data_IF_907709990700
#
_entry.id   IF_907709990700
#
_cell.length_a   1.000
_cell.length_b   1.000
_cell.length_c   1.000
_cell.angle_alpha   90.00
_cell.angle_beta   90.00
_cell.angle_gamma   90.00
#
_symmetry.space_group_name_H-M   'P 1'
#
loop_
_entity.id
_entity.type
_entity.pdbx_description
1 polymer ?
#
# COMPACT_ATOMS: atom_id res chain seq x y z
N UNK A 1 12.55 0.30 5.03
CA UNK A 1 11.61 0.30 4.05
C UNK A 1 10.84 1.58 3.56
N UNK A 2 11.29 2.72 3.47
CA UNK A 2 10.78 4.20 3.60
C UNK A 2 9.27 4.23 2.71
N UNK A 3 9.24 3.91 1.18
CA UNK A 3 8.31 3.61 0.42
C UNK A 3 7.07 2.80 0.91
N UNK A 4 7.48 1.12 1.34
CA UNK A 4 6.74 0.67 1.99
C UNK A 4 5.95 1.11 2.80
N UNK A 5 6.37 1.93 3.90
CA UNK A 5 5.87 2.59 5.15
C UNK A 5 5.19 3.64 4.75
N UNK A 6 5.59 4.36 3.67
CA UNK A 6 4.44 5.76 3.41
C UNK A 6 3.17 5.23 2.41
N UNK A 7 3.40 3.82 1.80
CA UNK A 7 2.12 2.77 1.23
C UNK A 7 1.10 2.04 2.74
N UNK A 8 1.06 2.40 3.56
CA UNK A 8 0.59 1.59 4.34
C UNK A 8 0.14 3.31 4.78
N UNK A 9 0.35 4.06 5.50
CA UNK A 9 0.08 5.03 5.82
C UNK A 9 -0.81 5.86 4.99
N UNK A 10 -0.23 5.84 3.70
CA UNK A 10 -1.45 6.28 2.86
C UNK A 10 -2.87 5.40 2.69
N UNK A 11 -2.87 4.85 3.00
CA UNK A 11 -3.62 2.98 2.67
C UNK A 11 -4.86 3.46 3.86
N UNK A 12 -3.81 3.25 4.89
CA UNK A 12 -4.89 2.88 6.67
C UNK A 12 -5.00 4.50 7.69
N UNK A 13 -3.73 5.29 7.34
CA UNK A 13 -4.31 6.42 8.19
C UNK A 13 -5.37 7.59 8.09
N UNK A 14 -5.89 8.09 8.66
CA UNK A 14 -6.63 8.89 9.24
C UNK A 14 -8.22 8.17 8.36
N UNK A 15 -8.58 8.94 7.23
CA UNK A 15 -9.71 8.09 5.99
C UNK A 15 -9.51 7.16 5.41
N UNK A 16 -7.77 7.20 5.72
CA UNK A 16 -6.85 6.29 4.05
C UNK A 16 -7.28 6.65 2.56
N UNK A 17 -6.64 6.04 1.94
CA UNK A 17 -6.89 6.31 0.54
C UNK A 17 -7.59 5.16 -0.52
N UNK A 18 -8.23 4.92 -1.38
CA UNK A 18 -8.72 4.05 -1.83
C UNK A 18 -7.49 3.07 -2.73
N UNK A 19 -7.63 2.01 -3.58
CA UNK A 19 -6.55 1.48 -3.90
C UNK A 19 -6.65 2.18 -5.39
N UNK A 20 -7.62 2.45 -5.99
CA UNK A 20 -8.43 3.50 -7.05
C UNK A 20 -7.20 5.18 -6.76
N UNK A 21 -7.33 5.79 -5.76
CA UNK A 21 -6.87 7.01 -5.52
C UNK A 21 -5.41 7.15 -5.32
N UNK A 22 -4.84 5.82 -5.13
CA UNK A 22 -3.67 5.82 -5.35
C UNK A 22 -3.18 5.08 -6.42
N UNK A 23 -3.48 4.56 -7.22
CA UNK A 23 -3.27 4.35 -8.40
C UNK A 23 -3.56 5.50 -9.17
N UNK A 24 -4.11 6.19 -8.98
CA UNK A 24 -4.82 7.54 -9.96
C UNK A 24 -3.52 8.44 -9.47
N UNK A 25 -2.68 8.40 -8.39
CA UNK A 25 -1.94 9.42 -8.39
C UNK A 25 -0.48 8.67 -8.43
N UNK A 26 -0.45 7.50 -9.01
CA UNK A 26 0.59 6.69 -9.21
C UNK A 26 0.88 6.99 -11.04
N UNK A 27 -0.53 7.39 -11.39
CA UNK A 27 -0.50 7.66 -12.88
C UNK A 27 -0.36 9.03 -12.83
N UNK A 28 -0.55 9.80 -11.98
CA UNK A 28 -0.04 11.24 -12.43
C UNK A 28 1.36 11.75 -12.01
N UNK A 29 1.92 10.72 -11.47
CA UNK A 29 3.65 10.77 -11.19
C UNK A 29 4.14 9.68 -12.87
N UNK A 30 3.45 8.87 -12.94
CA UNK A 30 3.76 7.92 -14.61
C UNK A 30 2.83 8.66 -15.32
N UNK A 31 3.21 9.14 -16.07
CA UNK A 31 1.51 9.41 -17.54
C UNK A 31 2.10 8.20 -18.68
N UNK A 32 3.04 7.95 -18.80
CA UNK A 32 3.54 6.70 -19.61
C UNK A 32 2.48 5.05 -19.21
N UNK A 33 2.83 5.11 -17.92
CA UNK A 33 1.56 4.07 -17.66
C UNK A 33 -0.04 3.82 -17.79
N UNK A 34 -0.51 2.93 -18.05
CA UNK A 34 -1.92 2.66 -18.40
C UNK A 34 -2.60 2.50 -16.75
N UNK A 35 -3.56 3.49 -16.20
CA UNK A 35 -4.21 2.65 -15.11
C UNK A 35 -4.13 1.52 -14.42
N UNK A 36 -4.68 0.46 -15.15
CA UNK A 36 -4.51 -0.78 -15.31
C UNK A 36 -2.97 -0.94 -14.63
N UNK A 37 -2.11 -0.55 -15.30
CA UNK A 37 -0.58 -0.66 -14.61
C UNK A 37 -0.46 -0.54 -13.46
N UNK A 38 -0.93 0.87 -13.01
CA UNK A 38 -0.92 1.12 -11.63
C UNK A 38 -1.56 0.60 -10.93
N UNK A 39 -3.45 0.37 -10.89
CA UNK A 39 -3.73 -0.33 -10.05
C UNK A 39 -3.34 -1.71 -9.58
N UNK A 40 -2.64 -2.51 -10.38
CA UNK A 40 -1.98 -4.10 -10.21
C UNK A 40 -0.99 -3.93 -9.64
N UNK A 41 0.16 -2.58 -9.71
CA UNK A 41 0.82 -1.76 -8.70
C UNK A 41 0.70 -1.80 -7.10
N UNK A 42 -0.01 -1.07 -7.41
CA UNK A 42 -0.54 -0.46 -5.50
C UNK A 42 -1.45 -1.91 -5.03
N UNK A 43 -1.94 -2.77 -5.88
CA UNK A 43 -2.53 -3.42 -5.22
C UNK A 43 -1.59 -4.73 -4.51
N UNK A 44 0.09 -5.02 -5.79
CA UNK A 44 0.79 -5.69 -5.61
C UNK A 44 1.68 -5.26 -3.93
N UNK A 45 2.21 -3.95 -4.20
CA UNK A 45 2.62 -3.83 -2.86
C UNK A 45 2.04 -3.88 -1.88
N UNK A 46 0.66 -3.38 -1.75
CA UNK A 46 0.29 -3.71 -0.36
C UNK A 46 0.20 -5.15 -0.03
N UNK A 47 -0.37 -6.04 -0.82
CA UNK A 47 -0.06 -7.52 -0.69
C UNK A 47 1.26 -7.63 0.10
N UNK A 48 2.23 -6.92 -0.44
CA UNK A 48 3.96 -7.34 0.15
C UNK A 48 3.87 -6.67 1.55
N UNK A 49 3.09 -5.41 1.61
CA UNK A 49 3.21 -4.44 2.44
C UNK A 49 2.39 -5.12 3.77
N UNK A 50 1.40 -5.53 4.04
CA UNK A 50 0.43 -6.50 4.47
C UNK A 50 0.99 -7.92 4.95
N UNK A 51 1.24 -8.55 3.92
CA UNK A 51 2.30 -9.87 4.36
C UNK A 51 3.92 -9.34 5.27
N UNK A 52 4.00 -8.39 5.46
CA UNK A 52 4.99 -8.28 5.87
C UNK A 52 4.96 -7.63 7.14
N UNK A 53 3.66 -6.94 7.52
CA UNK A 53 3.45 -6.59 8.96
C UNK A 53 2.88 -7.46 9.75
N UNK A 54 1.92 -8.78 9.28
CA UNK A 54 1.74 -9.62 9.51
C UNK A 54 2.27 -10.55 10.56
N UNK A 55 3.48 -10.70 10.12
CA UNK A 55 4.35 -11.10 11.78
C UNK A 55 4.80 -10.47 13.08
N UNK A 56 4.94 -9.22 12.74
CA UNK A 56 5.16 -8.35 13.94
C UNK A 56 3.99 -7.41 14.82
N UNK A 57 3.21 -7.45 13.89
CA UNK A 57 1.61 -7.09 14.40
C UNK A 57 1.04 -8.38 14.88
N UNK A 58 1.09 -9.80 14.88
CA UNK A 58 0.45 -11.13 15.71
C UNK A 58 1.57 -11.12 16.54
N UNK A 59 3.03 -11.01 16.81
CA UNK A 59 3.69 -11.48 17.68
C UNK A 59 3.30 -10.02 18.86
N UNK A 60 3.18 -8.52 18.50
CA UNK A 60 2.74 -7.72 19.35
C UNK A 60 1.69 -7.63 19.90
N UNK A 61 0.91 -7.99 19.07
CA UNK A 61 -0.75 -8.50 19.89
C UNK A 61 -1.27 -9.83 20.57
N UNK A 62 -0.61 -10.92 20.14
CA UNK A 62 -0.19 -12.18 20.81
C UNK A 62 0.39 -12.43 21.75
N UNK A 63 0.46 -11.87 22.99
CA UNK A 63 0.66 -12.33 23.94
C UNK A 63 0.57 -13.74 24.59
N UNK A 64 2.43 -14.64 24.00
CA UNK A 64 2.48 -15.76 25.12
C UNK A 64 3.91 -15.63 25.58
#
# INVERSE_FOLDING_TARGET
YPALKKLIHQRYEGRGMSKRKMAERLQDVNPEWCFSTCEKRIAHWLKIAEYMLYRPIHDAFCYT
#
